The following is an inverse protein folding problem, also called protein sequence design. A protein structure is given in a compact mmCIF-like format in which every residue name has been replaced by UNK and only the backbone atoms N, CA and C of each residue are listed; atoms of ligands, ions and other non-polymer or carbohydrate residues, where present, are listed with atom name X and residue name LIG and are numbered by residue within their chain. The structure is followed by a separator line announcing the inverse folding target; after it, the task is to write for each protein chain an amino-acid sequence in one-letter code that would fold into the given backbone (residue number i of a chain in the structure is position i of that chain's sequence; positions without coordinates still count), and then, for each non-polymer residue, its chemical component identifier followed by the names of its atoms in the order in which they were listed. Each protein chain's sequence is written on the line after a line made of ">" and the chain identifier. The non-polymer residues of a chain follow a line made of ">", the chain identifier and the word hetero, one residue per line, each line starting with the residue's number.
data_IF_847614258711
#
_entry.id   IF_847614258711
#
_cell.length_a   1.000
_cell.length_b   1.000
_cell.length_c   1.000
_cell.angle_alpha   90.00
_cell.angle_beta   90.00
_cell.angle_gamma   90.00
#
_symmetry.space_group_name_H-M   'P 1'
#
loop_
_entity.id
_entity.type
_entity.pdbx_description
1 polymer ?
#
# COMPACT_ATOMS: atom_id res chain seq x y z
N UNK A 1 -9.67 -37.78 -1.97
CA UNK A 1 -9.09 -36.96 -1.41
C UNK A 1 -8.56 -35.93 -2.48
N UNK A 2 -8.97 -34.86 -2.35
CA UNK A 2 -8.79 -34.29 -3.40
C UNK A 2 -7.69 -32.70 -2.88
N UNK A 3 -6.85 -32.77 -2.92
CA UNK A 3 -5.54 -32.23 -2.57
C UNK A 3 -6.01 -30.66 -3.16
N UNK A 4 -6.72 -29.60 -2.34
CA UNK A 4 -7.15 -28.69 -2.25
C UNK A 4 -6.40 -27.35 -1.64
N UNK A 5 -4.76 -27.83 -2.33
CA UNK A 5 -3.34 -27.05 -1.97
C UNK A 5 -3.94 -25.22 -2.40
N UNK A 6 -4.52 -24.70 -3.53
CA UNK A 6 -5.17 -23.71 -3.37
C UNK A 6 -5.74 -22.98 -2.19
N UNK A 7 -6.52 -23.61 -1.17
CA UNK A 7 -7.01 -23.21 -0.45
C UNK A 7 -6.44 -23.01 0.86
N UNK A 8 -5.64 -23.82 1.07
CA UNK A 8 -3.97 -23.62 2.01
C UNK A 8 -3.94 -21.87 2.53
N UNK A 9 -3.88 -22.47 3.89
CA UNK A 9 -3.49 -20.41 4.67
C UNK A 9 -2.56 -20.22 4.46
N UNK A 10 -2.16 -19.02 3.90
CA UNK A 10 -0.90 -18.39 3.70
C UNK A 10 -0.59 -17.03 4.18
N UNK A 11 -0.14 -17.19 5.28
CA UNK A 11 0.53 -16.65 6.06
C UNK A 11 1.61 -15.37 5.75
N UNK A 12 1.98 -14.58 4.92
CA UNK A 12 2.88 -13.82 4.31
C UNK A 12 3.09 -12.54 5.27
N UNK A 13 3.82 -12.44 5.91
CA UNK A 13 4.06 -10.84 7.21
C UNK A 13 4.19 -10.19 5.64
N UNK A 14 3.27 -8.83 6.06
CA UNK A 14 3.43 -7.27 5.77
C UNK A 14 4.17 -7.12 5.03
N UNK A 15 5.43 -6.95 5.65
CA UNK A 15 6.76 -6.72 5.19
C UNK A 15 7.01 -7.68 3.86
N UNK A 16 6.56 -8.53 3.53
CA UNK A 16 7.42 -9.68 2.61
C UNK A 16 6.00 -9.27 1.34
N UNK A 17 5.23 -9.50 1.82
CA UNK A 17 4.03 -8.48 0.92
C UNK A 17 4.59 -7.11 0.07
N UNK A 18 5.16 -5.93 1.02
CA UNK A 18 5.01 -5.11 0.31
C UNK A 18 6.78 -5.29 -0.45
N UNK A 19 7.72 -6.19 0.02
CA UNK A 19 8.72 -6.16 -0.70
C UNK A 19 8.51 -7.25 -1.94
N UNK A 20 7.26 -8.32 -2.56
CA UNK A 20 7.05 -8.53 -3.54
C UNK A 20 6.21 -7.39 -4.13
N UNK A 21 5.69 -6.63 -3.78
CA UNK A 21 4.75 -5.32 -4.98
C UNK A 21 5.78 -4.73 -5.08
N UNK A 22 7.52 -4.13 -4.60
CA UNK A 22 8.51 -3.35 -4.67
C UNK A 22 9.28 -4.24 -6.33
N UNK A 23 9.44 -5.57 -6.08
CA UNK A 23 10.12 -6.61 -7.00
C UNK A 23 9.67 -6.29 -8.21
N UNK A 24 7.78 -6.48 -7.81
CA UNK A 24 7.25 -6.55 -9.06
C UNK A 24 6.89 -5.31 -10.04
N UNK A 25 7.43 -4.20 -9.42
CA UNK A 25 7.08 -2.50 -9.89
C UNK A 25 8.30 -2.44 -10.89
N UNK A 26 10.02 -3.55 -9.97
CA UNK A 26 11.19 -2.85 -10.95
C UNK A 26 11.02 -4.48 -11.62
N UNK A 27 10.62 -5.58 -11.79
CA UNK A 27 10.66 -6.46 -12.81
C UNK A 27 10.28 -6.11 -13.98
N UNK A 28 8.29 -5.30 -13.74
CA UNK A 28 7.54 -4.94 -14.63
C UNK A 28 8.43 -3.88 -15.45
N UNK A 29 8.56 -2.72 -14.35
CA UNK A 29 9.23 -1.67 -15.31
C UNK A 29 10.74 -2.18 -16.28
N UNK A 30 11.22 -3.01 -15.56
CA UNK A 30 12.45 -3.39 -16.68
C UNK A 30 11.86 -4.19 -18.12
N UNK A 31 11.23 -4.74 -17.77
CA UNK A 31 10.33 -5.38 -19.01
C UNK A 31 10.11 -4.90 -20.16
N UNK A 32 9.14 -3.57 -19.43
CA UNK A 32 8.59 -2.73 -20.47
C UNK A 32 9.40 -1.65 -20.60
N UNK A 33 10.50 -1.28 -20.21
CA UNK A 33 11.41 -0.54 -20.32
C UNK A 33 11.77 -1.12 -22.03
N UNK A 34 11.64 -2.23 -22.12
CA UNK A 34 12.79 -2.48 -23.70
C UNK A 34 12.09 -2.10 -24.37
N UNK A 35 10.20 -2.42 -24.91
CA UNK A 35 9.72 -1.98 -26.28
C UNK A 35 9.26 -0.11 -25.94
N UNK A 36 9.11 0.25 -24.52
CA UNK A 36 9.55 1.93 -24.73
C UNK A 36 10.69 2.06 -25.28
N UNK A 37 12.27 1.48 -25.10
CA UNK A 37 12.87 2.13 -26.14
C UNK A 37 12.55 2.18 -27.27
N UNK A 38 12.27 0.88 -28.00
CA UNK A 38 11.71 0.59 -29.25
C UNK A 38 10.69 1.58 -29.87
N UNK A 39 10.08 2.46 -28.99
CA UNK A 39 9.06 3.27 -29.43
C UNK A 39 7.75 2.68 -29.51
N UNK A 40 7.63 1.45 -29.08
CA UNK A 40 6.92 0.61 -29.63
C UNK A 40 5.15 0.68 -28.34
N UNK A 41 5.52 0.96 -27.11
CA UNK A 41 4.77 1.54 -25.80
C UNK A 41 5.34 2.75 -25.09
N UNK A 42 4.13 3.81 -25.00
CA UNK A 42 4.53 5.32 -24.02
C UNK A 42 5.04 4.83 -22.95
N UNK A 43 5.38 5.76 -22.11
CA UNK A 43 5.83 5.66 -20.46
C UNK A 43 5.79 6.82 -19.70
N UNK A 44 5.21 6.62 -18.86
CA UNK A 44 4.96 8.13 -17.74
C UNK A 44 5.42 8.04 -16.79
N UNK A 45 6.53 8.58 -17.05
CA UNK A 45 7.39 8.81 -15.43
C UNK A 45 6.86 9.18 -14.14
N UNK A 46 5.80 10.04 -13.91
CA UNK A 46 5.33 10.48 -13.14
C UNK A 46 4.20 9.39 -12.20
N UNK A 47 4.16 8.43 -13.00
CA UNK A 47 3.50 7.30 -12.34
C UNK A 47 3.95 6.90 -11.85
N UNK A 48 5.52 6.27 -12.65
CA UNK A 48 6.69 5.10 -11.33
C UNK A 48 6.64 5.97 -10.28
N UNK A 49 7.09 6.91 -10.59
CA UNK A 49 7.59 7.76 -9.27
C UNK A 49 7.17 7.87 -8.08
N UNK A 50 5.71 8.21 -8.86
CA UNK A 50 4.54 8.29 -7.78
C UNK A 50 4.11 6.71 -7.12
N UNK A 51 4.04 6.14 -7.93
CA UNK A 51 4.11 4.60 -7.10
C UNK A 51 5.07 4.17 -6.40
N UNK A 52 6.21 4.28 -6.45
CA UNK A 52 8.02 3.97 -5.89
C UNK A 52 7.41 4.96 -4.29
N UNK A 53 6.91 6.12 -4.49
CA UNK A 53 7.20 6.96 -3.46
C UNK A 53 5.52 6.36 -2.54
N UNK A 54 4.87 6.33 -3.12
CA UNK A 54 3.64 5.60 -2.18
C UNK A 54 4.09 4.04 -2.27
N UNK A 55 4.67 3.45 -2.34
CA UNK A 55 4.97 2.18 -1.86
C UNK A 55 6.05 2.29 -0.67
N UNK A 56 7.20 3.10 -0.95
CA UNK A 56 7.69 3.79 0.47
C UNK A 56 7.28 4.40 1.75
N UNK A 57 6.34 5.14 1.38
CA UNK A 57 5.31 5.95 2.53
C UNK A 57 4.38 4.37 2.98
N UNK A 58 3.70 3.24 2.44
CA UNK A 58 3.38 2.26 2.99
C UNK A 58 4.43 1.59 3.64
N UNK A 59 5.63 1.55 3.51
CA UNK A 59 6.41 0.69 4.11
C UNK A 59 6.64 1.91 5.39
N UNK A 60 7.05 3.52 5.54
CA UNK A 60 7.17 3.85 6.40
C UNK A 60 5.75 3.82 7.64
N UNK A 61 4.72 4.05 7.02
CA UNK A 61 3.73 3.86 7.51
C UNK A 61 2.91 2.81 8.30
N UNK A 62 3.33 1.22 7.77
CA UNK A 62 2.90 0.34 7.90
C UNK A 62 3.82 -0.52 9.13
N UNK A 63 4.96 -0.42 8.57
CA UNK A 63 6.28 -1.00 9.24
C UNK A 63 7.18 -0.45 10.21
N UNK A 64 6.82 1.31 10.20
CA UNK A 64 7.93 2.07 10.72
C UNK A 64 9.33 2.16 10.16
N UNK A 65 9.52 1.38 9.42
CA UNK A 65 10.43 1.38 8.27
C UNK A 65 10.88 2.57 7.77
N UNK A 66 11.84 3.40 8.05
CA UNK A 66 11.91 4.57 6.98
C UNK A 66 13.16 4.10 5.99
N UNK A 67 13.47 4.79 4.89
CA UNK A 67 13.96 4.56 3.70
C UNK A 67 15.85 4.92 4.55
N UNK A 68 15.59 5.12 5.21
CA UNK A 68 17.36 5.78 6.35
C UNK A 68 17.53 4.54 7.39
N UNK A 69 17.03 4.00 7.63
CA UNK A 69 17.17 3.12 8.48
C UNK A 69 15.48 1.90 9.65
N UNK A 70 15.99 1.55 10.24
CA UNK A 70 14.61 0.77 11.55
C UNK A 70 14.74 1.90 12.39
N UNK A 71 13.67 2.29 12.60
CA UNK A 71 12.60 3.22 13.66
C UNK A 71 11.78 2.61 14.30
N UNK A 72 11.52 2.75 15.74
CA UNK A 72 9.92 2.09 16.37
C UNK A 72 9.07 3.25 15.51
N UNK A 73 7.96 2.19 15.54
CA UNK A 73 6.63 3.20 14.77
C UNK A 73 6.23 3.97 15.59
N UNK A 74 6.47 5.19 15.27
CA UNK A 74 5.96 6.54 16.05
C UNK A 74 5.13 7.54 15.44
N UNK A 75 4.09 8.23 15.54
CA UNK A 75 2.98 8.91 15.66
C UNK A 75 3.62 9.96 14.56
N UNK A 76 5.03 10.59 14.83
CA UNK A 76 5.98 11.26 13.86
C UNK A 76 6.13 10.53 12.35
N UNK A 77 6.69 9.22 12.53
CA UNK A 77 6.90 8.66 11.17
C UNK A 77 5.71 8.02 10.15
N UNK A 78 4.65 7.96 11.23
CA UNK A 78 3.25 7.59 10.14
C UNK A 78 2.88 9.14 9.90
N UNK A 79 3.35 10.37 10.52
CA UNK A 79 3.26 11.60 9.95
C UNK A 79 3.67 12.18 8.91
N UNK A 80 4.80 11.70 8.92
CA UNK A 80 6.02 11.86 7.50
C UNK A 80 5.96 10.41 6.43
N UNK A 81 5.21 9.47 7.02
CA UNK A 81 4.94 8.70 5.58
C UNK A 81 3.58 9.23 5.20
N UNK A 82 2.34 9.14 5.54
CA UNK A 82 1.31 10.04 4.98
C UNK A 82 1.88 11.35 4.18
N UNK A 83 2.79 12.00 4.61
CA UNK A 83 3.35 13.29 3.56
C UNK A 83 3.24 12.88 2.27
N UNK A 84 4.46 11.82 2.50
CA UNK A 84 5.05 11.37 1.35
C UNK A 84 4.48 10.33 0.54
N UNK A 85 3.22 9.75 0.92
CA UNK A 85 1.89 9.51 0.44
C UNK A 85 1.59 10.20 -0.22
N UNK A 86 0.99 11.23 0.38
CA UNK A 86 0.26 12.37 -0.51
C UNK A 86 1.05 12.85 -1.62
N UNK A 87 2.19 13.15 -1.78
CA UNK A 87 3.08 13.33 -2.77
C UNK A 87 3.34 12.53 -3.93
N UNK A 88 3.31 11.16 -3.09
CA UNK A 88 3.41 10.21 -3.99
C UNK A 88 1.87 9.68 -5.21
N UNK A 89 0.89 9.94 -4.45
CA UNK A 89 -0.14 10.10 -4.78
C UNK A 89 -0.63 11.08 -6.15
N UNK A 90 -0.11 12.38 -5.32
CA UNK A 90 -0.50 13.41 -6.59
C UNK A 90 0.67 13.22 -7.63
N UNK A 91 1.75 13.19 -7.37
CA UNK A 91 3.15 13.25 -8.28
C UNK A 91 2.28 11.44 -9.71
N UNK A 92 1.58 10.23 -9.21
CA UNK A 92 0.57 9.42 -10.13
C UNK A 92 -0.02 10.56 -10.57
N UNK A 93 -1.01 11.34 -10.42
CA UNK A 93 -2.44 11.72 -10.86
C UNK A 93 -2.46 12.52 -11.97
N UNK A 94 -1.37 13.94 -11.67
CA UNK A 94 -0.75 15.36 -11.98
C UNK A 94 0.26 14.73 -12.74
N UNK A 95 0.05 14.36 -13.97
CA UNK A 95 1.65 14.79 -14.85
C UNK A 95 2.50 16.05 -14.68
N UNK A 96 3.67 16.68 -14.61
CA UNK A 96 4.05 17.53 -14.61
C UNK A 96 3.98 18.54 -13.27
N UNK A 97 2.86 18.17 -12.29
CA UNK A 97 2.66 18.91 -11.55
C UNK A 97 3.92 19.79 -10.06
N UNK A 98 4.44 18.52 -9.98
CA UNK A 98 5.76 18.78 -8.72
C UNK A 98 6.78 18.51 -9.35
N UNK A 99 6.78 19.29 -10.67
CA UNK A 99 8.26 18.55 -11.32
C UNK A 99 9.26 17.93 -11.18
N UNK A 100 10.37 18.12 -10.52
CA UNK A 100 11.50 17.31 -9.84
C UNK A 100 11.34 16.84 -8.57
N UNK A 101 10.62 17.45 -7.59
CA UNK A 101 10.26 16.61 -6.41
C UNK A 101 10.31 15.19 -6.26
N UNK A 102 9.23 14.49 -6.95
CA UNK A 102 9.14 13.13 -6.54
C UNK A 102 10.73 12.44 -6.55
N UNK A 103 11.11 12.94 -8.14
CA UNK A 103 12.58 12.62 -8.55
C UNK A 103 13.36 12.57 -7.64
N UNK A 104 13.67 13.45 -6.63
CA UNK A 104 14.81 14.51 -5.82
C UNK A 104 14.31 13.39 -4.84
N UNK A 105 13.76 13.54 -4.41
CA UNK A 105 13.04 12.51 -2.98
C UNK A 105 13.19 11.08 -3.46
N UNK A 106 13.20 10.74 -4.38
CA UNK A 106 13.67 8.94 -4.80
C UNK A 106 15.06 8.76 -5.26
N UNK A 107 15.98 10.04 -5.60
CA UNK A 107 17.29 9.79 -5.65
C UNK A 107 17.59 9.78 -3.89
N UNK A 108 17.32 10.88 -3.21
CA UNK A 108 17.45 10.68 -1.52
C UNK A 108 17.07 9.47 -0.59
N UNK A 109 15.97 8.71 -1.06
CA UNK A 109 15.61 7.37 -0.31
C UNK A 109 16.01 6.32 -0.80
N UNK A 110 16.33 6.17 -2.52
CA UNK A 110 17.07 5.45 -3.29
C UNK A 110 18.78 4.89 -2.63
N UNK A 111 19.43 6.29 -2.78
CA UNK A 111 20.50 6.74 -2.69
C UNK A 111 21.01 7.24 -0.91
N UNK A 112 20.48 7.67 -0.53
CA UNK A 112 21.22 8.11 0.73
C UNK A 112 20.41 7.10 2.11
N UNK A 113 19.57 6.73 1.57
CA UNK A 113 18.98 5.89 1.80
C UNK A 113 19.55 3.95 2.02
N UNK A 114 19.68 3.71 0.68
CA UNK A 114 20.30 2.68 0.35
C UNK A 114 22.00 2.65 0.63
N UNK A 115 22.66 3.76 1.20
CA UNK A 115 24.08 3.73 1.32
C UNK A 115 23.80 3.69 3.36
N UNK A 116 23.27 4.23 3.71
CA UNK A 116 22.55 4.58 5.02
C UNK A 116 22.26 3.37 5.73
N UNK A 117 21.62 2.08 4.77
CA UNK A 117 21.44 0.70 4.58
C UNK A 117 22.45 -0.23 4.72
N UNK A 118 23.48 0.40 4.32
CA UNK A 118 24.50 -0.80 3.36
C UNK A 118 25.56 -0.63 5.25
N UNK A 119 25.48 1.03 4.97
CA UNK A 119 26.72 1.22 6.08
C UNK A 119 26.19 0.77 7.65
N UNK A 120 25.06 0.51 7.94
CA UNK A 120 24.51 -0.34 9.49
C UNK A 120 25.03 -2.16 8.93
N UNK A 121 24.73 -1.97 7.65
CA UNK A 121 24.64 -3.65 7.44
C UNK A 121 26.17 -4.11 7.70
N UNK A 122 27.36 -2.93 7.33
CA UNK A 122 28.73 -3.88 7.70
C UNK A 122 29.37 -3.50 8.93
N UNK A 123 28.90 -1.69 9.78
CA UNK A 123 29.28 -1.57 10.66
C UNK A 123 28.55 -1.95 12.61
N UNK A 124 26.93 -2.25 11.76
CA UNK A 124 26.15 -2.92 13.07
C UNK A 124 27.66 -4.59 13.45
N UNK A 125 28.09 -4.10 14.38
CA UNK A 125 28.74 -5.20 15.13
C UNK A 125 27.43 -6.65 15.70
N UNK A 126 26.73 -5.96 16.17
CA UNK A 126 26.09 -7.00 17.15
C UNK A 126 25.16 -7.50 15.73
N UNK A 127 24.80 -6.99 14.58
CA UNK A 127 23.93 -7.69 13.48
C UNK A 127 24.31 -8.73 13.08
N UNK A 128 25.73 -8.26 12.15
CA UNK A 128 26.73 -8.81 11.72
C UNK A 128 27.57 -10.61 12.04
N UNK A 129 27.72 -10.07 13.46
CA UNK A 129 28.35 -11.03 14.35
C UNK A 129 27.15 -12.05 14.80
N UNK A 130 26.09 -11.55 14.72
CA UNK A 130 24.90 -12.69 15.34
C UNK A 130 24.49 -13.75 14.34
N UNK A 131 24.23 -13.38 13.00
CA UNK A 131 23.80 -13.49 12.17
C UNK A 131 24.99 -14.23 11.31
N UNK A 132 26.01 -14.24 11.57
CA UNK A 132 27.24 -14.81 11.02
C UNK A 132 26.96 -16.11 11.79
N UNK A 133 26.93 -16.05 13.40
CA UNK A 133 27.17 -16.92 14.27
C UNK A 133 26.09 -18.59 13.93
N UNK A 134 24.89 -17.74 13.47
CA UNK A 134 23.65 -18.93 13.13
C UNK A 134 24.28 -19.60 12.07
N UNK A 135 25.09 -19.57 11.33
CA UNK A 135 25.06 -19.94 9.83
C UNK A 135 24.40 -20.08 9.21
N UNK A 136 23.92 -20.75 7.61
CA UNK A 136 23.00 -20.75 6.98
C UNK A 136 22.13 -19.82 6.63
N UNK A 137 20.90 -19.84 6.54
CA UNK A 137 19.88 -19.15 5.68
C UNK A 137 20.20 -17.59 5.91
N UNK A 138 20.87 -17.40 7.08
CA UNK A 138 21.01 -16.18 7.47
C UNK A 138 22.34 -15.29 6.62
N UNK A 139 23.47 -16.30 6.00
CA UNK A 139 24.12 -15.81 5.33
C UNK A 139 23.40 -15.42 4.19
N UNK A 140 22.33 -15.87 3.43
CA UNK A 140 21.41 -15.93 2.54
C UNK A 140 21.00 -14.38 2.45
N UNK A 141 20.25 -14.10 3.53
CA UNK A 141 19.71 -12.60 4.11
C UNK A 141 20.97 -11.67 3.72
N UNK A 142 22.12 -12.17 4.32
CA UNK A 142 22.70 -11.26 4.35
C UNK A 142 23.18 -10.52 2.91
N UNK A 143 23.40 -11.36 2.31
CA UNK A 143 23.53 -11.20 0.82
C UNK A 143 22.73 -10.46 -0.09
N UNK A 144 21.73 -11.08 -0.24
CA UNK A 144 20.00 -10.42 -0.36
C UNK A 144 20.51 -8.98 -0.08
N UNK A 145 20.41 -8.56 1.14
CA UNK A 145 20.25 -7.08 1.65
C UNK A 145 21.47 -6.43 1.12
N UNK A 146 22.69 -6.75 1.21
CA UNK A 146 23.58 -5.88 0.12
C UNK A 146 23.48 -5.89 -1.12
N UNK A 147 22.62 -6.97 -2.17
CA UNK A 147 22.87 -6.84 -3.01
C UNK A 147 21.40 -5.83 -3.37
N UNK A 148 20.11 -5.79 -2.72
CA UNK A 148 19.12 -4.47 -2.69
C UNK A 148 19.69 -3.56 -2.01
N UNK A 149 20.51 -2.99 -1.46
CA UNK A 149 21.25 -1.75 -0.99
C UNK A 149 22.06 -1.50 -2.43
N UNK A 150 22.98 -2.26 -2.58
CA UNK A 150 24.24 -2.42 -3.42
C UNK A 150 23.11 -1.56 -4.74
N UNK A 151 22.25 -2.13 -5.33
CA UNK A 151 21.61 -1.99 -6.71
C UNK A 151 20.82 -0.41 -6.78
N UNK A 152 20.12 -0.35 -5.03
CA UNK A 152 19.07 1.03 -5.03
C UNK A 152 20.01 2.27 -5.01
N UNK A 153 21.01 2.14 -4.73
CA UNK A 153 22.08 3.09 -5.19
C UNK A 153 22.34 3.58 -6.53
N UNK A 154 22.84 2.25 -7.08
CA UNK A 154 22.94 2.07 -8.84
C UNK A 154 21.56 2.43 -9.47
N UNK A 155 20.27 2.28 -8.90
CA UNK A 155 19.16 3.16 -9.37
C UNK A 155 19.40 4.51 -9.30
N UNK A 156 19.71 4.78 -8.23
CA UNK A 156 19.72 6.54 -7.70
C UNK A 156 20.35 7.28 -8.57
N UNK A 157 21.86 6.73 -8.68
CA UNK A 157 22.61 7.09 -9.84
C UNK A 157 21.71 7.54 -11.36
N UNK A 158 21.57 6.31 -11.88
CA UNK A 158 20.24 6.54 -13.29
C UNK A 158 19.37 7.67 -12.66
N UNK A 159 18.69 7.58 -11.54
CA UNK A 159 17.76 8.42 -11.55
C UNK A 159 18.02 10.40 -11.85
N UNK A 160 19.32 10.19 -11.39
CA UNK A 160 20.33 11.45 -10.84
C UNK A 160 20.29 12.23 -12.28
N UNK A 161 20.75 11.39 -13.03
CA UNK A 161 21.52 11.85 -14.27
C UNK A 161 21.35 10.42 -15.44
N UNK A 162 20.57 11.04 -16.64
CA UNK A 162 19.76 10.24 -17.73
C UNK A 162 20.92 9.82 -18.74
N UNK A 163 21.94 10.70 -18.18
CA UNK A 163 23.31 10.58 -19.38
C UNK A 163 24.30 9.98 -19.07
N UNK A 164 24.29 9.33 -18.42
CA UNK A 164 24.86 8.03 -17.81
C UNK A 164 24.90 6.69 -17.90
N UNK A 165 23.57 6.38 -18.78
CA UNK A 165 22.68 5.28 -18.80
C UNK A 165 21.87 5.39 -19.91
N UNK A 166 21.67 4.35 -21.02
CA UNK A 166 21.04 3.87 -21.87
C UNK A 166 20.01 3.36 -21.25
N UNK A 167 18.67 3.58 -22.12
CA UNK A 167 17.26 3.24 -21.61
C UNK A 167 17.43 1.65 -21.67
N UNK A 168 18.40 1.12 -22.10
CA UNK A 168 18.41 -0.77 -22.18
C UNK A 168 19.41 -1.24 -20.61
N UNK A 169 20.27 -0.35 -20.42
CA UNK A 169 21.00 0.00 -19.45
C UNK A 169 19.89 -0.16 -18.22
N UNK A 170 19.32 0.62 -17.51
CA UNK A 170 18.08 1.43 -16.64
C UNK A 170 16.95 0.07 -16.94
N UNK A 171 16.76 -0.88 -17.56
CA UNK A 171 15.69 -1.66 -17.97
C UNK A 171 16.71 -3.29 -17.36
N UNK A 172 17.87 -3.52 -17.82
CA UNK A 172 18.40 -4.38 -17.43
C UNK A 172 19.00 -4.48 -15.71
N UNK A 173 19.19 -3.23 -15.42
CA UNK A 173 19.58 -2.70 -14.19
C UNK A 173 18.21 -3.11 -12.82
N UNK A 174 16.88 -2.42 -13.87
CA UNK A 174 15.59 -2.60 -12.78
C UNK A 174 15.31 -4.26 -13.01
N UNK A 175 15.58 -5.14 -13.64
CA UNK A 175 15.46 -6.53 -13.57
C UNK A 175 16.25 -7.00 -12.43
N UNK A 176 17.36 -6.75 -12.61
CA UNK A 176 18.36 -7.45 -11.75
C UNK A 176 17.92 -6.85 -10.30
N UNK A 177 17.53 -5.74 -9.81
CA UNK A 177 17.44 -5.11 -8.88
C UNK A 177 15.87 -5.59 -8.13
N UNK A 178 15.07 -6.23 -9.14
CA UNK A 178 13.57 -6.52 -8.80
C UNK A 178 14.23 -8.07 -8.69
N UNK A 179 14.58 -8.79 -8.93
CA UNK A 179 15.43 -10.08 -9.07
C UNK A 179 15.69 -9.93 -7.47
N UNK A 180 16.82 -8.99 -6.99
CA UNK A 180 17.60 -9.07 -5.68
C UNK A 180 16.18 -8.93 -4.78
N UNK A 181 15.26 -7.95 -4.90
CA UNK A 181 14.21 -7.84 -4.19
C UNK A 181 13.30 -8.92 -3.79
N UNK A 182 13.36 -9.94 -4.99
CA UNK A 182 12.20 -10.82 -4.49
C UNK A 182 12.70 -11.81 -4.23
N UNK A 183 14.35 -12.48 -4.33
CA UNK A 183 15.04 -13.42 -3.74
C UNK A 183 15.11 -12.94 -1.93
N UNK A 184 14.92 -11.48 -1.59
CA UNK A 184 15.26 -11.03 -0.36
C UNK A 184 13.55 -11.29 0.37
N UNK A 185 12.55 -10.95 -0.31
CA UNK A 185 11.56 -11.39 0.01
C UNK A 185 11.73 -12.84 0.57
N UNK A 186 11.90 -13.65 -0.84
CA UNK A 186 11.82 -15.20 -0.76
C UNK A 186 12.19 -15.63 0.89
N UNK A 187 13.57 -15.16 1.00
CA UNK A 187 14.74 -15.60 2.41
C UNK A 187 13.62 -15.15 3.07
N UNK A 188 13.59 -13.76 3.51
CA UNK A 188 12.50 -13.30 4.45
C UNK A 188 11.57 -14.58 4.91
N UNK A 189 10.76 -14.36 3.73
CA UNK A 189 9.44 -15.43 3.93
C UNK A 189 9.79 -17.05 4.83
N UNK A 190 11.53 -17.60 4.39
CA UNK A 190 11.78 -18.74 4.67
C UNK A 190 11.76 -18.52 6.26
N UNK A 191 12.78 -18.04 6.76
CA UNK A 191 13.14 -17.50 8.31
C UNK A 191 11.89 -17.10 8.91
N UNK A 192 10.89 -16.28 8.25
CA UNK A 192 9.57 -16.39 9.28
C UNK A 192 8.39 -17.45 9.32
N UNK A 193 8.65 -18.51 8.12
CA UNK A 193 8.06 -19.87 8.13
C UNK A 193 8.58 -20.33 9.15
N UNK A 194 10.14 -20.72 9.77
CA UNK A 194 10.79 -21.82 10.33
C UNK A 194 11.29 -21.37 11.42
N UNK A 195 11.10 -19.34 12.18
CA UNK A 195 10.78 -18.97 13.35
C UNK A 195 9.57 -18.19 13.02
N UNK A 196 8.59 -18.42 14.12
CA UNK A 196 7.47 -17.53 14.32
C UNK A 196 8.27 -16.46 15.31
N UNK A 197 8.63 -15.58 14.64
CA UNK A 197 9.60 -14.76 15.65
C UNK A 197 8.39 -13.83 16.40
N UNK A 198 8.90 -14.37 17.81
CA UNK A 198 8.43 -13.25 18.98
C UNK A 198 8.43 -12.45 18.43
N UNK A 199 7.44 -11.44 18.52
CA UNK A 199 7.10 -9.89 18.76
C UNK A 199 7.89 -9.66 19.91
N UNK A 200 8.97 -9.24 19.53
CA UNK A 200 9.63 -8.01 20.55
C UNK A 200 9.18 -7.12 20.71
N UNK A 201 8.20 -7.00 21.98
CA UNK A 201 7.51 -5.94 22.50
C UNK A 201 8.36 -4.82 22.88
N UNK A 202 8.56 -3.52 22.11
CA UNK A 202 9.41 -2.64 22.98
C UNK A 202 8.63 -2.33 23.99
N UNK A 203 9.69 -2.03 25.74
CA UNK A 203 8.64 -1.46 26.41
C UNK A 203 8.12 -0.05 26.36
N UNK A 204 6.57 0.09 26.65
CA UNK A 204 5.99 1.31 26.99
C UNK A 204 6.85 2.40 27.21
N UNK A 205 7.27 3.92 26.67
CA UNK A 205 6.90 5.00 27.13
C UNK A 205 5.84 6.20 27.39
N UNK A 206 5.82 6.35 28.12
CA UNK A 206 4.91 7.87 28.25
C UNK A 206 4.24 8.62 26.78
N UNK A 207 3.15 8.43 26.56
CA UNK A 207 2.70 9.28 25.83
C UNK A 207 3.17 10.78 25.16
N UNK A 208 3.21 11.02 23.81
CA UNK A 208 3.97 11.84 23.26
C UNK A 208 3.78 11.87 21.63
N UNK A 209 4.60 12.84 21.22
CA UNK A 209 4.63 12.48 19.32
C UNK A 209 5.62 11.82 19.03
N UNK A 210 6.36 11.55 19.86
CA UNK A 210 7.63 10.33 19.96
C UNK A 210 6.62 8.50 20.31
N UNK A 211 5.78 8.55 20.69
CA UNK A 211 5.28 7.31 21.56
C UNK A 211 5.10 6.19 20.40
N UNK A 212 5.48 4.89 20.63
CA UNK A 212 4.99 4.09 19.97
C UNK A 212 3.32 3.56 19.18
N UNK A 213 2.77 4.20 18.02
CA UNK A 213 1.56 3.98 17.58
C UNK A 213 1.40 2.91 17.60
N UNK A 214 0.55 2.46 18.36
CA UNK A 214 -0.34 1.03 18.82
C UNK A 214 -1.36 0.74 17.59
N UNK A 215 -1.57 1.63 16.82
CA UNK A 215 -2.71 1.24 16.10
C UNK A 215 -2.74 -0.32 15.28
N UNK A 216 -3.39 -0.57 14.90
CA UNK A 216 -4.11 -1.67 14.03
C UNK A 216 -3.36 -1.41 12.54
N UNK A 217 -2.69 -2.76 11.53
CA UNK A 217 -2.48 -2.64 10.59
C UNK A 217 -4.16 -2.45 9.65
N UNK A 218 -4.93 -3.06 10.19
CA UNK A 218 -6.20 -2.65 9.16
C UNK A 218 -6.42 -0.93 9.22
N UNK A 219 -6.28 -0.64 10.09
CA UNK A 219 -6.85 1.01 10.35
C UNK A 219 -5.83 1.68 10.00
N UNK A 220 -4.84 1.58 9.46
CA UNK A 220 -3.83 1.62 8.83
C UNK A 220 -3.92 1.82 7.16
N UNK A 221 -3.89 0.64 6.70
CA UNK A 221 -4.46 0.27 5.26
C UNK A 221 -5.50 1.07 4.78
N UNK A 222 -6.72 1.12 5.76
CA UNK A 222 -7.70 1.98 5.65
C UNK A 222 -7.62 3.12 5.77
N UNK A 223 -6.95 4.20 6.49
CA UNK A 223 -6.44 5.43 6.28
C UNK A 223 -5.46 5.67 4.88
N UNK A 224 -4.64 5.05 4.85
CA UNK A 224 -4.15 4.57 3.47
C UNK A 224 -5.04 4.71 2.44
N UNK A 225 -6.19 4.32 2.63
CA UNK A 225 -7.50 4.18 1.71
C UNK A 225 -7.83 5.13 1.56
N UNK A 226 -8.51 5.68 2.71
CA UNK A 226 -9.08 6.58 2.67
C UNK A 226 -8.16 8.67 2.31
N UNK A 227 -7.30 8.12 2.70
CA UNK A 227 -5.90 9.51 2.31
C UNK A 227 -6.36 9.49 0.51
N UNK A 228 -6.19 8.09 -0.45
CA UNK A 228 -6.45 8.36 -1.49
C UNK A 228 -7.64 8.76 -1.84
N UNK A 229 -8.78 7.85 -1.41
CA UNK A 229 -10.10 8.55 -2.40
C UNK A 229 -10.04 9.86 -1.95
N UNK A 230 -9.81 10.47 -0.51
CA UNK A 230 -9.69 11.83 -0.59
C UNK A 230 -9.15 12.56 -1.33
N UNK A 231 -8.05 12.29 -1.53
CA UNK A 231 -7.08 13.44 -2.43
C UNK A 231 -7.78 12.92 -4.10
N UNK A 232 -8.00 12.30 -4.38
CA UNK A 232 -8.56 12.12 -5.40
C UNK A 232 -9.60 12.97 -5.72
N UNK A 233 -10.69 12.74 -4.71
CA UNK A 233 -12.24 13.26 -4.98
C UNK A 233 -11.90 15.08 -5.00
N UNK A 234 -11.05 15.39 -3.70
CA UNK A 234 -10.72 16.64 -3.97
C UNK A 234 -9.63 17.11 -5.52
N UNK A 235 -9.07 16.21 -6.21
CA UNK A 235 -8.69 16.72 -7.25
C UNK A 235 -8.96 16.36 -8.42
N UNK A 236 -10.09 16.05 -8.79
CA UNK A 236 -11.33 15.51 -9.46
C UNK A 236 -12.17 16.67 -9.88
N UNK A 237 -12.17 17.61 -8.77
CA UNK A 237 -12.75 19.30 -8.86
C UNK A 237 -12.09 19.90 -10.09
N UNK A 238 -10.90 20.48 -10.21
CA UNK A 238 -10.32 21.58 -10.22
C UNK A 238 -9.76 20.31 -12.18
N UNK A 239 -9.91 19.30 -11.85
CA UNK A 239 -9.49 18.29 -13.05
C UNK A 239 -10.93 18.83 -14.37
N UNK A 240 -12.29 18.47 -13.62
CA UNK A 240 -12.97 18.91 -14.57
C UNK A 240 -13.22 20.03 -14.61
N UNK A 241 -12.88 21.41 -14.07
CA UNK A 241 -12.68 22.76 -14.68
C UNK A 241 -11.90 22.68 -15.68
N UNK A 242 -10.81 21.52 -15.97
CA UNK A 242 -10.33 21.95 -17.17
C UNK A 242 -8.85 22.81 -16.40
N UNK A 243 -8.83 22.94 -15.26
CA UNK A 243 -7.63 23.93 -14.60
C UNK A 243 -6.49 22.53 -14.41
N UNK A 244 -6.34 21.56 -14.14
CA UNK A 244 -5.20 20.34 -14.20
C UNK A 244 -5.51 19.21 -15.40
N UNK A 245 -4.13 18.56 -15.77
CA UNK A 245 -4.34 17.82 -16.71
C UNK A 245 -4.03 16.42 -15.51
N UNK A 246 -4.78 15.39 -16.14
CA UNK A 246 -4.86 14.40 -15.36
C UNK A 246 -4.60 12.95 -15.13
N UNK A 247 -4.27 12.10 -14.92
CA UNK A 247 -3.33 10.55 -15.67
C UNK A 247 -4.82 9.72 -14.73
N UNK A 248 -5.51 8.97 -15.68
CA UNK A 248 -6.61 8.19 -15.24
C UNK A 248 -6.08 6.84 -14.95
N UNK A 249 -4.97 6.42 -15.86
CA UNK A 249 -4.56 5.21 -15.71
C UNK A 249 -3.69 5.20 -14.90
N UNK A 250 -3.05 5.86 -14.05
CA UNK A 250 -2.36 5.87 -13.23
C UNK A 250 -3.38 6.05 -11.46
N UNK A 251 -4.23 6.90 -11.99
CA UNK A 251 -5.74 6.31 -10.77
C UNK A 251 -6.04 5.27 -10.68
N UNK A 252 -6.00 4.66 -11.80
CA UNK A 252 -6.61 3.24 -11.75
C UNK A 252 -5.37 2.03 -11.21
N UNK A 253 -4.68 2.23 -11.71
CA UNK A 253 -3.33 1.57 -11.36
C UNK A 253 -3.06 1.56 -9.71
N UNK A 254 -3.29 2.83 -9.02
CA UNK A 254 -2.42 2.75 -7.51
C UNK A 254 -3.95 2.50 -6.74
N UNK A 255 -4.83 2.57 -7.36
CA UNK A 255 -6.25 1.23 -7.00
C UNK A 255 -5.78 0.20 -6.76
N UNK A 256 -5.26 -0.11 -7.72
CA UNK A 256 -5.29 -1.95 -7.74
C UNK A 256 -4.26 -2.38 -7.06
N UNK A 257 -3.05 -1.64 -6.96
CA UNK A 257 -1.70 -1.87 -6.23
C UNK A 257 -2.32 -2.06 -4.45
N UNK A 258 -3.10 -0.85 -4.18
CA UNK A 258 -3.91 -0.54 -2.81
C UNK A 258 -4.92 -1.67 -2.63
N UNK A 259 -5.59 -2.36 -3.63
CA UNK A 259 -6.44 -3.73 -3.47
C UNK A 259 -5.41 -4.74 -3.44
N UNK A 260 -4.44 -4.79 -4.33
CA UNK A 260 -3.35 -5.74 -4.41
C UNK A 260 -2.72 -5.58 -2.75
N UNK A 261 -2.10 -5.13 -1.60
CA UNK A 261 -1.77 -4.88 -0.69
C UNK A 261 -3.21 -5.60 0.41
N UNK A 262 -4.26 -5.18 0.28
CA UNK A 262 -5.40 -5.58 1.32
C UNK A 262 -5.66 -7.23 1.02
N UNK A 263 -5.83 -7.26 -0.29
CA UNK A 263 -5.65 -8.78 -0.37
C UNK A 263 -4.79 -9.87 -0.15
N UNK A 264 -3.46 -9.04 -0.57
CA UNK A 264 -2.40 -10.32 -0.19
C UNK A 264 -2.31 -10.25 1.42
N UNK A 265 -1.97 -8.86 2.10
CA UNK A 265 -1.81 -9.39 3.80
C UNK A 265 -3.17 -9.08 4.52
N UNK A 266 -4.10 -8.84 4.08
CA UNK A 266 -5.17 -8.73 5.32
C UNK A 266 -6.29 -10.23 4.67
N UNK A 267 -6.29 -10.53 3.55
CA UNK A 267 -7.41 -11.40 2.67
C UNK A 267 -8.44 -10.76 2.39
N UNK A 268 -8.38 -9.00 2.60
CA UNK A 268 -9.34 -8.35 2.24
C UNK A 268 -9.58 -7.71 0.82
N UNK A 269 -11.13 -8.22 0.30
CA UNK A 269 -11.02 -8.02 -1.29
C UNK A 269 -12.28 -6.89 -1.47
N UNK A 270 -12.16 -6.95 -2.49
CA UNK A 270 -13.53 -4.95 -2.38
C UNK A 270 -14.73 -5.96 -2.36
N UNK A 271 -14.96 -7.42 -2.68
CA UNK A 271 -16.02 -7.99 -2.28
C UNK A 271 -16.50 -8.03 -1.12
N UNK A 272 -15.36 -8.24 0.19
CA UNK A 272 -15.57 -8.56 1.73
C UNK A 272 -14.31 -9.39 1.70
N UNK A 273 -14.47 -9.31 3.61
CA UNK A 273 -13.45 -9.85 3.96
C UNK A 273 -13.08 -11.71 3.57
N UNK A 274 -11.95 -12.31 3.27
CA UNK A 274 -12.06 -13.51 3.04
C UNK A 274 -10.67 -14.15 3.48
N UNK A 275 -10.56 -15.18 4.20
CA UNK A 275 -9.67 -16.48 4.51
C UNK A 275 -8.43 -16.24 3.85
N UNK A 276 -7.48 -15.78 4.15
CA UNK A 276 -6.06 -15.61 3.49
C UNK A 276 -6.30 -16.83 2.84
N UNK A 277 -6.08 -17.50 1.90
CA UNK A 277 -5.74 -18.34 1.25
C UNK A 277 -4.62 -17.87 -0.07
N UNK A 278 -4.20 -19.11 -0.93
CA UNK A 278 -3.22 -19.08 -1.88
C UNK A 278 -4.29 -18.30 -2.86
N UNK A 279 -5.19 -18.38 -3.34
CA UNK A 279 -6.09 -18.24 -4.09
C UNK A 279 -5.96 -16.33 -4.01
N UNK A 280 -6.28 -15.78 -2.82
CA UNK A 280 -5.94 -14.67 -2.67
C UNK A 280 -4.86 -13.81 -2.96
N UNK A 281 -3.75 -14.50 -2.59
CA UNK A 281 -2.34 -14.08 -2.98
C UNK A 281 -2.17 -14.15 -4.04
N UNK A 282 -2.32 -15.02 -4.80
CA UNK A 282 -2.67 -15.05 -6.55
C UNK A 282 -3.17 -13.74 -7.28
N UNK A 283 -4.55 -13.44 -6.89
CA UNK A 283 -5.61 -12.64 -7.42
C UNK A 283 -4.57 -11.01 -6.88
N UNK A 284 -4.34 -11.42 -5.55
CA UNK A 284 -3.83 -9.79 -5.59
C UNK A 284 -2.67 -9.62 -5.81
N UNK A 285 -1.51 -10.84 -6.15
CA UNK A 285 -0.17 -10.03 -7.60
C UNK A 285 -0.91 -10.11 -8.78
N UNK A 286 -1.54 -10.31 -9.05
CA UNK A 286 -2.58 -10.44 -10.68
C UNK A 286 -2.99 -8.66 -10.15
N UNK A 287 -3.65 -8.70 -9.19
CA UNK A 287 -3.94 -7.12 -9.36
C UNK A 287 -2.71 -5.94 -8.82
N UNK A 288 -1.64 -6.58 -8.41
CA UNK A 288 -0.55 -5.05 -8.77
C UNK A 288 0.23 -5.44 -10.02
N UNK A 289 0.37 -6.55 -10.54
CA UNK A 289 0.52 -6.36 -11.73
C UNK A 289 0.04 -5.33 -12.58
N UNK A 290 -1.31 -5.92 -12.97
CA UNK A 290 -1.98 -4.75 -13.58
C UNK A 290 -2.07 -3.56 -13.17
N UNK A 291 -1.65 -3.11 -11.86
CA UNK A 291 -2.00 -1.69 -11.46
C UNK A 291 -0.44 -1.27 -11.82
N UNK A 292 1.02 -1.62 -11.53
CA UNK A 292 1.94 -1.69 -11.73
C UNK A 292 1.86 -1.14 -13.35
N UNK A 293 1.64 -1.93 -14.01
CA UNK A 293 1.77 -1.88 -15.60
C UNK A 293 0.62 -0.15 -15.70
N UNK A 294 -0.24 0.07 -15.60
CA UNK A 294 -1.30 0.98 -15.82
C UNK A 294 -0.33 2.48 -14.99
N UNK A 295 0.18 2.04 -14.08
CA UNK A 295 0.90 3.82 -13.57
C UNK A 295 1.70 3.14 -14.52
N UNK A 296 2.77 2.66 -15.53
CA UNK A 296 3.77 2.89 -15.83
C UNK A 296 3.62 3.03 -17.61
N UNK A 297 2.70 2.29 -17.79
CA UNK A 297 2.39 2.60 -19.14
C UNK A 297 0.84 3.30 -19.05
N UNK A 298 0.72 4.29 -20.08
CA UNK A 298 -0.69 5.20 -19.99
C UNK A 298 -1.49 4.42 -20.64
N UNK A 299 -2.99 4.50 -20.55
CA UNK A 299 -4.05 4.00 -21.74
C UNK A 299 -4.40 2.78 -21.96
N UNK A 300 -3.24 2.13 -22.02
CA UNK A 300 -3.21 0.52 -22.34
C UNK A 300 -4.55 -0.47 -21.37
N UNK A 301 -4.36 0.04 -20.24
CA UNK A 301 -5.34 -0.72 -19.22
C UNK A 301 -6.64 -0.34 -18.84
N UNK A 302 -6.83 1.02 -19.16
CA UNK A 302 -7.90 2.34 -18.79
C UNK A 302 -9.14 1.21 -18.91
N UNK A 303 -9.24 0.91 -19.99
CA UNK A 303 -10.89 0.55 -20.19
C UNK A 303 -11.19 -1.06 -19.19
N UNK A 304 -10.13 -1.95 -19.59
CA UNK A 304 -10.41 -3.24 -18.50
C UNK A 304 -10.43 -2.65 -17.10
N UNK A 305 -9.15 -1.72 -16.78
CA UNK A 305 -9.59 -1.72 -15.45
C UNK A 305 -10.38 -0.74 -14.98
N UNK A 306 -10.86 -0.14 -15.76
CA UNK A 306 -12.60 0.72 -15.10
C UNK A 306 -13.32 -0.04 -15.27
N UNK A 307 -13.62 -1.02 -15.91
CA UNK A 307 -14.63 -2.43 -16.20
C UNK A 307 -14.78 -3.01 -14.58
N UNK A 308 -13.34 -3.53 -14.53
CA UNK A 308 -12.75 -4.45 -13.16
C UNK A 308 -13.20 -3.78 -12.23
N UNK A 309 -13.08 -2.75 -11.38
CA UNK A 309 -13.21 -1.63 -10.87
C UNK A 309 -14.74 -1.43 -10.41
N UNK A 310 -15.41 -1.08 -11.70
CA UNK A 310 -16.61 -0.54 -11.40
C UNK A 310 -17.32 -1.68 -11.38
N UNK A 311 -17.35 -3.09 -11.38
CA UNK A 311 -18.02 -4.44 -10.98
C UNK A 311 -17.37 -4.67 -9.20
N UNK A 312 -16.04 -4.49 -9.33
CA UNK A 312 -15.91 -4.69 -7.79
C UNK A 312 -16.77 -4.21 -6.92
N UNK A 313 -16.25 -2.49 -7.24
CA UNK A 313 -16.98 -1.40 -6.62
C UNK A 313 -18.78 -1.88 -6.34
N UNK A 314 -19.33 -2.27 -7.69
CA UNK A 314 -20.99 -2.37 -7.45
C UNK A 314 -20.83 -3.36 -6.51
N UNK A 315 -20.25 -4.87 -6.89
CA UNK A 315 -21.19 -6.40 -6.00
C UNK A 315 -20.51 -5.89 -4.24
N UNK A 316 -19.56 -5.17 -4.49
CA UNK A 316 -18.88 -4.93 -3.06
C UNK A 316 -19.25 -4.71 -2.23
N UNK A 317 -20.30 -3.11 -2.63
CA UNK A 317 -20.86 -2.38 -1.79
C UNK A 317 -22.92 -3.17 -1.34
N UNK A 318 -22.90 -3.47 -2.96
CA UNK A 318 -24.48 -4.11 -2.31
C UNK A 318 -24.07 -5.26 -1.33
N UNK A 319 -22.98 -6.05 -1.93
CA UNK A 319 -22.55 -7.47 -0.67
C UNK A 319 -22.62 -7.06 0.52
N UNK A 320 -21.69 -5.86 0.89
CA UNK A 320 -21.79 -5.09 2.37
C UNK A 320 -23.13 -4.77 2.84
N UNK A 321 -24.03 -4.05 1.82
CA UNK A 321 -25.05 -3.71 2.56
C UNK A 321 -26.33 -4.98 2.98
N UNK A 322 -26.13 -5.70 1.89
CA UNK A 322 -26.73 -7.01 2.32
C UNK A 322 -26.49 -7.58 3.94
N UNK A 323 -24.90 -7.64 3.82
CA UNK A 323 -24.62 -8.10 4.93
C UNK A 323 -25.22 -7.50 6.33
N UNK A 324 -25.04 -6.21 6.27
CA UNK A 324 -25.44 -5.07 7.22
C UNK A 324 -27.07 -5.05 7.06
N UNK A 325 -27.98 -4.98 6.19
CA UNK A 325 -29.59 -5.21 6.26
C UNK A 325 -30.08 -6.46 7.02
N UNK A 326 -29.42 -7.58 6.53
CA UNK A 326 -30.08 -8.76 6.95
C UNK A 326 -30.16 -9.56 7.83
N UNK A 327 -28.97 -9.12 9.11
CA UNK A 327 -29.24 -9.32 10.59
C UNK A 327 -30.46 -8.18 11.01
N UNK A 328 -30.10 -7.17 10.68
CA UNK A 328 -31.29 -6.28 11.24
C UNK A 328 -32.45 -6.49 10.91
N UNK A 329 -32.63 -7.41 10.26
CA UNK A 329 -34.10 -8.04 9.32
C UNK A 329 -34.83 -8.93 10.13
N UNK A 330 -34.04 -10.06 10.94
CA UNK A 330 -34.00 -10.70 11.78
C UNK A 330 -34.79 -10.22 12.89
N UNK A 331 -36.20 -10.81 13.77
CA UNK A 331 -36.88 -10.53 14.97
C UNK A 331 -35.40 -10.56 16.08
N UNK A 332 -35.80 -9.61 16.69
CA UNK A 332 -34.51 -9.38 17.61
C UNK A 332 -34.76 -10.08 18.59
N UNK A 333 -33.10 -10.82 19.55
CA UNK A 333 -33.34 -11.64 20.35
C UNK A 333 -32.41 -10.71 21.18
N UNK A 334 -33.41 -9.95 22.26
CA UNK A 334 -32.91 -9.46 23.61
C UNK A 334 -31.72 -8.85 23.41
N UNK A 335 -31.46 -7.95 22.65
CA UNK A 335 -30.14 -7.35 22.36
C UNK A 335 -30.54 -5.34 23.26
N UNK A 336 -29.95 -5.19 24.21
CA UNK A 336 -29.81 -3.87 24.53
C UNK A 336 -29.85 -3.09 23.66
N UNK A 337 -29.97 -1.47 24.03
CA UNK A 337 -30.34 -0.87 22.79
C UNK A 337 -29.08 -0.43 22.49
N UNK A 338 -28.73 -0.29 21.04
CA UNK A 338 -27.21 0.04 20.59
C UNK A 338 -26.36 1.16 20.94
N UNK A 339 -25.52 0.77 21.40
CA UNK A 339 -24.81 2.14 22.44
C UNK A 339 -24.58 3.07 20.59
N UNK A 340 -24.56 4.23 21.29
CA UNK A 340 -23.87 5.44 20.35
C UNK A 340 -23.16 5.42 18.93
N UNK A 341 -22.01 4.84 19.54
CA UNK A 341 -20.44 4.42 18.94
C UNK A 341 -21.03 3.12 17.91
N UNK A 342 -22.12 2.13 17.98
CA UNK A 342 -22.31 1.25 17.23
C UNK A 342 -23.23 2.02 16.15
N UNK A 343 -24.46 2.79 16.66
CA UNK A 343 -25.13 3.57 15.14
C UNK A 343 -24.09 4.31 14.44
N UNK A 344 -23.51 5.19 14.93
CA UNK A 344 -21.99 5.88 14.44
C UNK A 344 -21.49 5.08 12.68
N UNK A 345 -20.42 3.98 13.35
CA UNK A 345 -20.11 2.93 12.64
C UNK A 345 -20.98 2.19 11.79
N UNK A 346 -22.43 2.08 12.28
CA UNK A 346 -23.36 1.65 11.11
C UNK A 346 -23.58 2.05 10.09
N UNK A 347 -23.98 3.65 10.71
CA UNK A 347 -24.53 4.75 9.18
C UNK A 347 -23.01 5.33 8.86
N UNK A 348 -21.98 5.15 8.95
CA UNK A 348 -20.59 5.79 8.04
C UNK A 348 -20.63 4.46 7.27
N UNK A 349 -20.68 3.29 7.43
CA UNK A 349 -20.73 2.01 6.41
C UNK A 349 -21.81 1.88 6.30
N UNK A 350 -22.66 2.08 6.20
CA UNK A 350 -23.87 2.02 5.12
C UNK A 350 -23.39 3.48 3.75
N UNK A 351 -23.35 4.57 4.45
CA UNK A 351 -23.19 5.81 3.23
C UNK A 351 -21.67 5.20 2.65
N UNK A 352 -20.65 5.16 3.21
CA UNK A 352 -19.52 4.62 2.35
C UNK A 352 -20.21 3.46 1.03
N UNK A 353 -20.54 2.20 1.55
CA UNK A 353 -21.17 1.29 0.56
C UNK A 353 -21.97 2.05 -0.40
N UNK A 354 -23.56 3.07 0.11
CA UNK A 354 -23.97 3.84 -1.23
C UNK A 354 -22.87 4.38 -2.28
N UNK A 355 -21.95 5.11 -1.28
CA UNK A 355 -21.37 5.98 -1.95
C UNK A 355 -20.03 4.69 -3.12
N UNK A 356 -19.65 4.11 -2.65
CA UNK A 356 -19.07 3.13 -3.26
C UNK A 356 -20.06 2.42 -4.61
N UNK A 357 -20.96 2.20 -4.33
CA UNK A 357 -21.95 1.68 -5.61
C UNK A 357 -22.30 2.94 -6.41
N UNK A 358 -22.57 4.32 -6.06
CA UNK A 358 -22.81 5.29 -7.00
C UNK A 358 -21.48 5.04 -7.85
N UNK A 359 -20.38 5.19 -6.92
CA UNK A 359 -18.74 5.37 -8.13
C UNK A 359 -18.56 4.39 -8.94
N UNK A 360 -19.16 3.07 -8.36
CA UNK A 360 -19.00 2.01 -9.32
C UNK A 360 -20.15 2.07 -10.70
N UNK A 361 -21.35 2.58 -10.38
CA UNK A 361 -22.34 2.82 -11.49
C UNK A 361 -21.43 3.45 -12.32
N UNK A 362 -20.74 5.02 -11.87
CA UNK A 362 -20.58 6.12 -13.02
C UNK A 362 -19.63 5.76 -14.10
N UNK A 363 -18.25 4.66 -13.11
CA UNK A 363 -17.10 4.01 -13.89
C UNK A 363 -17.88 3.36 -15.14
N UNK A 364 -18.96 2.42 -14.99
CA UNK A 364 -19.22 1.36 -15.83
C UNK A 364 -20.66 1.99 -16.70
N UNK A 365 -21.02 3.31 -16.51
CA UNK A 365 -22.29 3.88 -17.20
C UNK A 365 -21.78 5.35 -17.22
N UNK A 366 -20.82 5.78 -18.50
CA UNK A 366 -20.27 6.87 -18.73
C UNK A 366 -21.81 7.52 -18.50
N UNK A 367 -21.22 9.12 -17.99
CA UNK A 367 -22.22 10.10 -18.28
C UNK A 367 -23.13 10.37 -17.25
N UNK A 368 -23.59 9.06 -16.27
CA UNK A 368 -24.36 8.97 -14.85
C UNK A 368 -24.25 10.05 -14.05
N UNK A 369 -23.22 10.36 -13.64
CA UNK A 369 -22.50 11.42 -12.24
C UNK A 369 -22.04 12.12 -12.97
N UNK A 370 -21.95 13.79 -13.55
CA UNK A 370 -21.39 14.56 -13.71
C UNK A 370 -20.14 14.67 -13.07
N UNK A 371 -18.96 15.02 -13.62
CA UNK A 371 -17.51 14.12 -13.38
C UNK A 371 -17.47 15.74 -11.88
N UNK A 372 -17.89 16.73 -11.74
CA UNK A 372 -17.98 17.39 -10.72
C UNK A 372 -18.68 17.04 -9.71
N UNK A 373 -19.23 15.80 -9.80
CA UNK A 373 -20.45 15.23 -8.83
C UNK A 373 -19.85 13.95 -8.13
N UNK A 374 -19.16 13.31 -9.00
CA UNK A 374 -18.26 12.50 -8.92
C UNK A 374 -17.06 13.01 -7.89
N UNK A 375 -16.32 14.16 -8.16
CA UNK A 375 -15.23 14.80 -7.26
C UNK A 375 -15.78 15.05 -5.83
N UNK A 376 -17.36 15.57 -5.87
CA UNK A 376 -17.49 15.38 -4.71
C UNK A 376 -18.40 14.25 -3.90
N UNK A 377 -18.52 13.16 -4.63
CA UNK A 377 -19.11 11.87 -4.25
C UNK A 377 -17.56 11.48 -3.48
N UNK A 378 -16.35 11.47 -4.20
CA UNK A 378 -15.39 10.52 -3.70
C UNK A 378 -14.90 11.36 -2.45
N UNK A 379 -14.87 12.94 -2.66
CA UNK A 379 -14.62 13.38 -1.45
C UNK A 379 -15.44 13.38 -0.21
N UNK A 380 -16.45 13.30 -0.15
CA UNK A 380 -17.29 12.57 0.66
C UNK A 380 -17.08 10.96 1.15
N UNK A 381 -17.14 10.74 0.57
CA UNK A 381 -16.47 8.96 0.87
C UNK A 381 -15.19 8.49 1.46
N UNK A 382 -13.72 9.45 1.23
CA UNK A 382 -12.28 9.70 1.65
C UNK A 382 -13.09 10.22 3.13
N UNK A 383 -13.76 11.54 3.60
CA UNK A 383 -13.77 11.85 4.91
C UNK A 383 -14.53 10.87 5.21
N UNK A 384 -15.83 10.28 4.98
CA UNK A 384 -16.39 9.21 5.72
C UNK A 384 -15.60 8.48 6.03
N UNK A 385 -15.04 8.12 5.36
CA UNK A 385 -13.37 6.43 5.67
C UNK A 385 -12.42 7.10 7.10
N UNK A 386 -12.47 8.62 6.72
CA UNK A 386 -11.44 8.89 7.71
C UNK A 386 -12.10 8.81 8.82
N UNK A 387 -13.15 9.37 8.96
CA UNK A 387 -14.04 9.48 10.16
C UNK A 387 -14.34 8.23 10.95
N UNK A 388 -14.31 6.81 10.01
CA UNK A 388 -14.74 5.78 10.47
C UNK A 388 -13.28 5.03 11.36
N UNK A 389 -12.37 5.41 10.69
CA UNK A 389 -10.92 5.25 10.98
C UNK A 389 -10.54 5.46 12.40
N UNK A 390 -11.43 7.38 12.51
CA UNK A 390 -11.29 7.49 14.38
C UNK A 390 -12.05 7.26 14.68
N UNK A 391 -13.31 6.65 14.67
CA UNK A 391 -13.69 5.90 15.53
C UNK A 391 -13.26 4.66 16.05
N UNK A 392 -12.48 3.88 15.09
CA UNK A 392 -12.39 2.70 15.14
C UNK A 392 -11.18 2.47 15.93
N UNK A 393 -9.66 3.76 15.94
CA UNK A 393 -9.23 3.97 16.83
C UNK A 393 -9.41 4.51 18.33
N UNK A 394 -10.60 5.04 18.47
CA UNK A 394 -11.22 5.67 19.92
C UNK A 394 -11.70 3.79 20.31
N UNK A 395 -12.32 3.31 20.25
CA UNK A 395 -12.63 1.78 20.34
C UNK A 395 -12.12 1.23 20.64
N UNK A 396 -10.65 1.15 19.90
CA UNK A 396 -9.42 0.15 20.28
C UNK A 396 -8.45 0.79 21.58
N UNK A 397 -8.40 1.93 21.67
CA UNK A 397 -8.06 2.72 22.75
C UNK A 397 -8.85 2.75 23.86
N UNK A 398 -10.39 2.70 24.09
CA UNK A 398 -11.18 2.27 24.94
C UNK A 398 -11.06 0.87 25.16
N UNK A 399 -11.25 0.07 24.64
CA UNK A 399 -11.49 -1.40 24.94
C UNK A 399 -10.05 -1.90 25.74
N UNK A 400 -8.91 -1.35 25.26
CA UNK A 400 -7.62 -1.43 26.00
C UNK A 400 -7.95 -0.44 27.38
N UNK A 401 -8.04 0.34 27.65
CA UNK A 401 -8.42 0.82 28.83
C UNK A 401 -9.49 0.37 29.47
N UNK A 402 -10.06 -0.64 29.17
CA UNK A 402 -10.51 -1.14 30.17
C UNK A 402 -10.51 -2.74 30.49
N UNK A 403 -10.00 -3.65 29.55
CA UNK A 403 -9.13 -4.73 30.37
C UNK A 403 -7.69 -4.38 30.76
N UNK A 404 -6.43 -3.64 30.46
CA UNK A 404 -5.75 -3.40 31.38
C UNK A 404 -5.36 -2.15 32.18
N UNK A 405 -5.84 -1.87 33.00
CA UNK A 405 -6.11 -0.82 34.34
C UNK A 405 -4.92 -0.69 34.63
N UNK A 406 -4.32 0.75 34.38
CA UNK A 406 -2.76 1.83 34.52
C UNK A 406 -2.55 0.86 36.11
N UNK A 407 -2.23 -0.08 36.13
CA UNK A 407 -1.35 -0.30 37.45
C UNK A 407 0.10 -0.65 37.50
N UNK A 408 0.63 0.36 37.35
CA UNK A 408 2.29 0.59 37.62
C UNK A 408 1.73 2.14 39.09
N UNK A 409 1.23 1.33 39.78
CA UNK A 409 1.10 2.24 40.90
C UNK A 409 2.97 2.38 41.89
N UNK A 410 3.41 3.18 42.18
CA UNK A 410 5.17 2.94 42.31
C UNK A 410 6.38 2.21 42.02
#
# INVERSE_FOLDING_TARGET
>A
MTNNWLLLDSRLPLEVVILLICSMSMLILGALLFPVHAGILPYYEGGLFGLLLFVFALQTITLGKTPFGDTARSWLVIAAGTVIAVIGIVACFIPDAMGRVPRMLLISFFGIGGMSLLLQLFLSKSKFRIWRRYGGIFHHLTIACALVYLFSIVMAVFLSNTEFATTPQIASAALIFGLAILYLAWVLQKIYSNQPSQGALPCRTKGGLLAPADLSIDNILLLVLGLFILILGILLIPVNLGMLPFSGSAQLGLMMVIFSVQMIALGNTPIGPFRRSRLIVITGLVFAALGITSCIIPEILVPSLTMLIGFLNLIGGIAAIVKIVTPALKVPQSQSAPDKTQTQITMATLTMNILTIAFGASMLIPNIIPGLILGAVLTADGCVLLFLVSLLVKIEQGFRGQFFPRHCEK
#
